data_IF_433826803427
#
_entry.id   IF_433826803427
#
_cell.length_a   1.000
_cell.length_b   1.000
_cell.length_c   1.000
_cell.angle_alpha   90.00
_cell.angle_beta   90.00
_cell.angle_gamma   90.00
#
_symmetry.space_group_name_H-M   'P 1'
#
loop_
_entity.id
_entity.type
_entity.pdbx_description
1 polymer ?
#
# COMPACT_ATOMS: atom_id res chain seq x y z
N UNK A 1 -3.81 -1.08 18.48
CA UNK A 1 -3.77 -0.04 17.58
C UNK A 1 -4.44 1.36 17.66
N UNK A 2 -4.02 2.56 17.24
CA UNK A 2 -4.58 3.60 16.97
C UNK A 2 -5.90 2.76 15.91
N UNK A 3 -7.10 3.57 15.60
CA UNK A 3 -8.01 3.21 15.01
C UNK A 3 -8.02 4.17 13.92
N UNK A 4 -8.09 4.39 12.16
CA UNK A 4 -8.30 5.20 11.40
C UNK A 4 -9.42 6.29 11.43
N UNK A 5 -10.66 5.75 12.04
CA UNK A 5 -11.44 6.32 12.34
C UNK A 5 -11.53 7.10 13.68
N UNK A 6 -10.06 7.43 14.90
CA UNK A 6 -10.25 7.77 15.61
C UNK A 6 -8.85 9.22 15.38
N UNK A 7 -8.54 8.82 13.91
CA UNK A 7 -7.29 10.17 13.71
C UNK A 7 -7.87 11.66 14.06
N UNK A 8 -7.17 12.36 14.45
CA UNK A 8 -7.71 13.54 15.11
C UNK A 8 -7.53 14.79 13.71
N UNK A 9 -6.69 14.31 12.58
CA UNK A 9 -6.72 14.88 11.27
C UNK A 9 -7.73 14.60 10.26
N UNK A 10 -7.88 13.08 10.52
CA UNK A 10 -8.97 12.42 9.85
C UNK A 10 -10.54 13.21 10.04
N UNK A 11 -10.57 13.03 11.05
CA UNK A 11 -12.21 13.72 11.90
C UNK A 11 -12.06 15.34 11.86
N UNK A 12 -11.00 15.89 11.99
CA UNK A 12 -10.38 17.09 11.45
C UNK A 12 -11.28 17.67 10.03
N UNK A 13 -10.11 17.09 9.46
CA UNK A 13 -10.61 17.12 7.86
C UNK A 13 -12.15 17.03 7.59
N UNK A 14 -12.64 15.89 8.38
CA UNK A 14 -13.82 15.58 7.78
C UNK A 14 -14.58 16.40 8.46
N UNK A 15 -14.32 16.99 9.50
CA UNK A 15 -15.53 18.46 10.11
C UNK A 15 -15.29 19.47 9.83
N UNK A 16 -14.33 19.92 9.40
CA UNK A 16 -13.63 21.48 8.94
C UNK A 16 -13.79 21.36 7.42
N UNK A 17 -14.36 20.45 6.53
CA UNK A 17 -14.47 20.64 5.22
C UNK A 17 -15.53 21.30 5.00
N UNK A 18 -15.71 22.38 4.78
CA UNK A 18 -16.44 23.62 4.38
C UNK A 18 -16.63 23.51 2.55
N UNK A 19 -15.85 22.95 1.65
CA UNK A 19 -16.34 22.91 0.19
C UNK A 19 -16.08 21.35 -0.29
N UNK A 20 -17.10 21.01 -0.96
CA UNK A 20 -17.37 19.88 -1.57
C UNK A 20 -15.90 19.43 -2.34
N UNK A 21 -14.90 20.20 -2.80
CA UNK A 21 -13.68 19.67 -3.18
C UNK A 21 -12.61 19.58 -2.38
N UNK A 22 -12.91 19.75 -1.11
CA UNK A 22 -12.43 19.45 0.23
C UNK A 22 -12.51 17.83 0.74
N UNK A 23 -13.61 17.60 0.63
CA UNK A 23 -14.24 15.61 0.71
C UNK A 23 -14.32 15.03 -0.40
N UNK A 24 -13.74 15.91 -1.26
CA UNK A 24 -13.75 14.88 -2.64
C UNK A 24 -12.66 14.21 -2.58
N UNK A 25 -11.49 15.30 -2.38
CA UNK A 25 -10.11 15.10 -1.81
C UNK A 25 -9.94 14.31 -0.81
N UNK A 26 -10.88 13.71 -0.20
CA UNK A 26 -10.69 12.49 0.87
C UNK A 26 -11.40 11.62 0.32
N UNK A 27 -12.50 11.59 -0.45
CA UNK A 27 -13.30 10.44 -1.43
C UNK A 27 -13.19 10.11 -2.51
N UNK A 28 -11.85 11.03 -3.59
CA UNK A 28 -11.89 10.99 -4.47
C UNK A 28 -11.51 9.28 -5.08
N UNK A 29 -11.07 8.12 -3.49
CA UNK A 29 -10.38 7.07 -3.27
C UNK A 29 -12.02 5.84 -4.16
N UNK A 30 -13.00 6.63 -3.48
CA UNK A 30 -14.58 5.48 -3.19
C UNK A 30 -15.26 5.71 -4.80
N UNK A 31 -15.04 6.65 -5.66
CA UNK A 31 -16.12 6.42 -6.73
C UNK A 31 -17.48 6.86 -6.41
N UNK A 32 -17.98 7.87 -5.42
CA UNK A 32 -18.96 8.36 -4.79
C UNK A 32 -19.09 9.57 -6.41
N UNK A 33 -20.16 9.08 -6.25
CA UNK A 33 -21.60 10.47 -7.20
C UNK A 33 -21.56 11.88 -6.67
N UNK A 34 -21.44 13.23 -7.18
CA UNK A 34 -21.42 13.80 -7.00
C UNK A 34 -22.40 14.61 -6.78
N UNK A 35 -23.74 13.59 -6.44
CA UNK A 35 -24.74 14.32 -6.32
C UNK A 35 -25.28 14.01 -4.72
N UNK A 36 -24.43 13.93 -3.62
CA UNK A 36 -24.48 13.69 -2.25
C UNK A 36 -24.17 15.08 -1.36
N UNK A 37 -25.01 15.79 -0.66
CA UNK A 37 -24.84 16.70 -0.12
C UNK A 37 -23.39 16.59 0.76
N UNK A 38 -23.02 17.75 1.05
CA UNK A 38 -21.77 17.73 2.46
C UNK A 38 -21.90 16.66 3.82
N UNK A 39 -23.17 16.49 4.18
CA UNK A 39 -23.29 15.89 5.04
C UNK A 39 -23.43 14.43 4.81
N UNK A 40 -24.39 13.87 4.15
CA UNK A 40 -23.82 12.58 3.20
C UNK A 40 -22.51 12.01 3.11
N UNK A 41 -22.21 13.14 2.50
CA UNK A 41 -20.01 12.71 2.16
C UNK A 41 -19.41 12.72 3.36
N UNK A 42 -19.58 12.95 4.11
CA UNK A 42 -19.02 13.03 6.01
C UNK A 42 -19.61 11.43 6.33
N UNK A 43 -20.72 11.26 6.48
CA UNK A 43 -21.23 9.86 7.35
C UNK A 43 -20.80 8.89 6.14
N UNK A 44 -21.04 8.90 5.07
CA UNK A 44 -20.11 7.81 4.20
C UNK A 44 -18.55 7.77 4.44
N UNK A 45 -17.90 8.71 4.47
CA UNK A 45 -16.31 8.90 5.12
C UNK A 45 -15.97 8.15 6.19
N UNK A 46 -16.86 8.45 7.34
CA UNK A 46 -16.51 7.42 8.20
C UNK A 46 -16.97 6.43 7.94
N UNK A 47 -18.29 5.95 7.50
CA UNK A 47 -18.46 4.55 7.30
C UNK A 47 -17.24 3.50 6.82
N UNK A 48 -16.80 4.16 5.76
CA UNK A 48 -15.67 3.84 5.03
C UNK A 48 -13.93 3.24 5.77
N UNK A 49 -14.56 4.61 6.75
CA UNK A 49 -13.18 4.30 8.19
C UNK A 49 -13.11 3.02 8.69
N UNK A 50 -14.41 2.87 9.56
CA UNK A 50 -14.91 2.25 10.14
C UNK A 50 -14.85 0.54 9.34
N UNK A 51 -14.93 0.43 8.50
CA UNK A 51 -15.04 -0.64 7.38
C UNK A 51 -13.41 -1.15 7.23
N UNK A 52 -12.42 -0.16 7.15
CA UNK A 52 -11.23 0.19 7.40
C UNK A 52 -10.41 -0.53 8.32
N UNK A 53 -11.18 -0.08 9.30
CA UNK A 53 -9.91 -0.90 10.69
C UNK A 53 -11.13 -1.88 11.02
N UNK A 54 -11.91 -1.85 10.66
CA UNK A 54 -12.37 -3.67 10.90
C UNK A 54 -11.67 -5.07 10.05
N UNK A 55 -11.37 -4.11 8.80
CA UNK A 55 -10.71 -4.85 7.89
C UNK A 55 -9.24 -5.11 8.38
N UNK A 56 -8.75 -4.02 8.46
CA UNK A 56 -7.13 -4.41 9.58
C UNK A 56 -7.06 -4.89 10.60
N UNK A 57 -8.43 -4.76 11.42
CA UNK A 57 -8.04 -5.38 12.78
C UNK A 57 -8.41 -7.51 12.65
N UNK A 58 -8.56 -7.91 11.27
CA UNK A 58 -8.97 -8.88 11.12
C UNK A 58 -7.38 -9.27 10.16
N UNK A 59 -7.29 -8.44 9.19
CA UNK A 59 -6.61 -9.19 8.04
C UNK A 59 -4.93 -8.64 7.61
N UNK A 60 -4.73 -7.14 8.63
CA UNK A 60 -3.52 -6.87 8.98
C UNK A 60 -2.09 -7.96 8.73
N UNK A 61 -2.33 -8.74 10.19
CA UNK A 61 -1.86 -9.91 10.68
C UNK A 61 -1.31 -10.64 9.47
N UNK A 62 -2.02 -11.00 8.45
CA UNK A 62 -2.30 -11.98 7.74
C UNK A 62 -1.46 -11.10 6.22
N UNK A 63 -1.43 -9.86 6.15
CA UNK A 63 -0.55 -9.33 5.31
C UNK A 63 -1.58 -8.70 4.28
N UNK A 64 -2.62 -8.17 4.58
CA UNK A 64 -3.95 -7.15 4.09
C UNK A 64 -4.10 -6.13 4.93
N UNK A 65 -4.05 -5.27 3.86
CA UNK A 65 -4.25 -3.94 4.46
C UNK A 65 -5.56 -3.14 3.78
N UNK A 66 -6.67 -2.58 4.38
CA UNK A 66 -7.09 -1.98 3.91
C UNK A 66 -6.21 -0.65 2.82
N UNK A 67 -6.88 -0.35 1.92
CA UNK A 67 -6.19 0.92 0.78
C UNK A 67 -7.38 1.66 0.54
N UNK A 68 -6.90 2.79 0.13
CA UNK A 68 -7.90 3.97 -0.91
C UNK A 68 -8.51 2.85 -1.66
N UNK A 69 -7.73 2.29 -2.75
CA UNK A 69 -8.23 1.63 -3.88
C UNK A 69 -8.83 0.84 -4.10
N UNK A 70 -9.28 0.26 -2.10
CA UNK A 70 -10.23 -1.51 -2.27
C UNK A 70 -11.75 -0.66 -2.11
N UNK A 71 -12.61 -1.38 -2.90
CA UNK A 71 -13.98 -0.65 -2.56
C UNK A 71 -14.48 -1.35 -1.10
N UNK A 72 -15.65 -0.90 -0.72
CA UNK A 72 -16.51 -0.97 0.62
C UNK A 72 -17.20 -2.57 0.53
N UNK A 73 -17.69 -2.87 -0.76
CA UNK A 73 -18.23 -3.73 -1.03
C UNK A 73 -17.30 -5.38 -0.56
N UNK A 74 -15.66 -4.74 -1.70
CA UNK A 74 -14.86 -6.01 -1.23
C UNK A 74 -14.56 -6.04 0.43
N UNK A 75 -14.30 -5.56 1.36
CA UNK A 75 -13.87 -5.12 2.56
C UNK A 75 -15.14 -5.77 3.33
N UNK A 76 -16.52 -5.33 2.96
CA UNK A 76 -17.64 -5.80 3.89
C UNK A 76 -17.76 -7.01 3.51
N UNK A 77 -17.59 -7.80 2.06
CA UNK A 77 -17.20 -9.07 1.67
C UNK A 77 -16.42 -9.96 2.12
N UNK A 78 -15.19 -9.72 2.73
CA UNK A 78 -13.94 -10.21 3.39
C UNK A 78 -14.51 -10.32 4.37
N UNK A 79 -14.74 -10.08 5.28
CA UNK A 79 -15.20 -9.34 6.52
C UNK A 79 -16.26 -10.35 6.69
N UNK A 80 -17.30 -10.61 6.11
CA UNK A 80 -18.39 -11.73 6.35
C UNK A 80 -18.00 -13.14 5.93
N UNK A 81 -17.51 -13.35 4.84
CA UNK A 81 -16.48 -14.45 4.52
C UNK A 81 -15.47 -15.28 5.89
N UNK A 82 -14.50 -14.09 6.79
CA UNK A 82 -14.08 -14.63 7.49
C UNK A 82 -14.76 -15.00 8.72
N UNK A 83 -15.73 -14.44 9.05
CA UNK A 83 -16.94 -14.91 10.09
C UNK A 83 -17.44 -15.73 9.74
N UNK A 84 -17.77 -16.58 8.65
CA UNK A 84 -18.71 -17.73 8.55
C UNK A 84 -17.69 -18.98 7.94
N UNK A 85 -16.80 -18.62 7.43
CA UNK A 85 -16.15 -19.67 7.05
C UNK A 85 -14.56 -19.70 6.88
N UNK A 86 -13.97 -18.51 7.83
CA UNK A 86 -12.55 -18.68 8.26
C UNK A 86 -11.83 -17.53 7.69
N UNK A 87 -10.55 -17.22 8.00
CA UNK A 87 -9.35 -17.11 6.85
C UNK A 87 -9.15 -17.73 5.94
N UNK A 88 -8.98 -19.08 5.71
CA UNK A 88 -8.82 -19.54 4.25
C UNK A 88 -9.51 -18.93 2.82
N UNK A 89 -10.92 -18.96 3.40
CA UNK A 89 -11.87 -18.49 2.46
C UNK A 89 -12.21 -17.07 1.97
N UNK A 90 -11.43 -16.31 3.01
CA UNK A 90 -11.46 -14.83 3.16
C UNK A 90 -10.52 -14.46 1.86
N UNK A 91 -9.16 -15.19 2.71
CA UNK A 91 -7.90 -14.66 1.76
C UNK A 91 -8.10 -15.46 0.52
N UNK A 92 -8.79 -16.60 -0.15
CA UNK A 92 -9.40 -16.82 -1.13
C UNK A 92 -9.56 -15.95 -2.16
N UNK A 93 -10.98 -15.50 -1.36
CA UNK A 93 -11.81 -13.90 -1.85
C UNK A 93 -10.60 -12.67 -2.33
N UNK A 94 -10.17 -12.45 -1.33
CA UNK A 94 -9.34 -11.56 -1.76
C UNK A 94 -8.00 -11.69 -2.67
N UNK A 95 -7.48 -12.72 -2.82
CA UNK A 95 -6.77 -13.20 -3.65
C UNK A 95 -7.65 -13.63 -5.66
N UNK A 96 -8.16 -13.64 -5.30
CA UNK A 96 -9.11 -13.53 -6.39
C UNK A 96 -10.02 -12.49 -6.78
N UNK A 97 -9.77 -11.52 -6.31
CA UNK A 97 -10.14 -10.24 -6.31
C UNK A 97 -8.46 -9.42 -7.66
N UNK A 98 -7.80 -9.79 -6.76
CA UNK A 98 -6.10 -9.36 -7.72
C UNK A 98 -6.35 -10.25 -9.19
N UNK A 99 -6.89 -9.54 -9.93
CA UNK A 99 -7.22 -9.78 -11.66
C UNK A 99 -6.32 -9.29 -12.70
N UNK A 100 -6.07 -9.34 -13.91
CA UNK A 100 -5.51 -8.76 -14.65
C UNK A 100 -6.13 -7.30 -15.05
N UNK A 101 -7.46 -7.05 -14.60
CA UNK A 101 -8.00 -5.38 -14.63
C UNK A 101 -7.52 -4.42 -13.29
N UNK A 102 -7.20 -4.89 -12.19
CA UNK A 102 -6.90 -4.76 -10.52
C UNK A 102 -5.32 -4.69 -11.41
N UNK A 103 -4.35 -5.53 -11.78
CA UNK A 103 -3.28 -5.26 -12.26
C UNK A 103 -3.21 -3.89 -12.86
N UNK A 104 -3.91 -4.34 -14.10
CA UNK A 104 -3.59 -3.31 -15.24
C UNK A 104 -3.62 -1.90 -14.43
N UNK A 105 -4.63 -1.18 -14.04
CA UNK A 105 -5.14 -0.10 -13.27
C UNK A 105 -4.45 0.16 -12.29
N UNK A 106 -3.33 -0.84 -11.62
CA UNK A 106 -2.54 -0.19 -10.80
C UNK A 106 -1.42 -0.06 -10.68
N UNK A 107 -0.72 -0.71 -11.66
CA UNK A 107 0.58 -0.53 -12.63
C UNK A 107 0.32 0.70 -13.34
N UNK A 108 -0.60 1.18 -14.08
CA UNK A 108 -0.64 2.55 -14.59
C UNK A 108 -0.87 3.55 -14.06
N UNK A 109 -1.62 3.25 -12.56
CA UNK A 109 -1.41 4.29 -11.44
C UNK A 109 -0.06 4.41 -10.77
N UNK A 110 1.29 3.49 -11.03
CA UNK A 110 2.21 3.88 -10.64
C UNK A 110 3.02 4.76 -11.15
N UNK A 111 3.17 4.98 -12.61
CA UNK A 111 3.50 5.91 -13.24
C UNK A 111 3.64 7.59 -13.09
N UNK A 112 2.01 7.57 -12.07
CA UNK A 112 2.19 9.20 -11.24
C UNK A 112 3.49 9.48 -9.95
N UNK A 113 4.41 8.37 -9.77
CA UNK A 113 5.07 8.36 -8.97
C UNK A 113 6.68 8.61 -9.46
N UNK A 114 7.17 10.11 -9.21
CA UNK A 114 8.76 10.40 -10.26
C UNK A 114 9.83 9.35 -10.11
N UNK A 115 9.84 8.87 -8.77
CA UNK A 115 10.84 7.30 -9.21
C UNK A 115 10.49 5.86 -10.14
N UNK A 116 9.31 6.20 -10.25
CA UNK A 116 8.58 5.12 -11.15
C UNK A 116 9.08 5.16 -12.56
N UNK A 117 10.08 4.35 -12.76
CA UNK A 117 10.58 4.56 -14.18
C UNK A 117 9.76 3.36 -15.16
N UNK A 118 9.92 3.12 -16.98
CA UNK A 118 9.41 2.47 -17.40
C UNK A 118 10.61 0.97 -17.02
N UNK A 119 11.57 1.16 -17.02
CA UNK A 119 12.22 -0.34 -16.18
C UNK A 119 11.50 -1.10 -15.20
N UNK A 120 11.26 0.01 -14.02
CA UNK A 120 10.55 -0.50 -13.15
C UNK A 120 8.80 -1.23 -13.54
N UNK A 121 8.49 -1.00 -14.44
CA UNK A 121 7.00 -1.05 -15.48
C UNK A 121 7.58 -2.48 -15.44
N UNK A 122 8.39 -1.94 -16.77
CA UNK A 122 8.66 -3.66 -17.43
C UNK A 122 8.93 -4.54 -16.88
N UNK A 123 9.93 -4.58 -15.19
CA UNK A 123 10.25 -5.65 -14.51
C UNK A 123 8.51 -6.29 -13.78
N UNK A 124 8.02 -5.15 -13.67
CA UNK A 124 6.26 -5.45 -13.10
C UNK A 124 6.17 -6.01 -14.08
N UNK A 125 5.56 -5.95 -15.36
CA UNK A 125 4.83 -6.58 -15.88
C UNK A 125 5.75 -7.65 -16.32
N UNK A 126 6.73 -8.33 -16.27
CA UNK A 126 7.38 -9.38 -16.34
C UNK A 126 7.14 -10.17 -15.11
N UNK A 127 7.15 -10.17 -13.97
CA UNK A 127 6.90 -10.34 -12.58
C UNK A 127 5.45 -10.70 -12.90
N UNK A 128 4.38 -10.05 -13.50
CA UNK A 128 2.95 -10.47 -13.42
C UNK A 128 2.84 -11.23 -14.27
N UNK A 129 3.37 -11.72 -15.40
CA UNK A 129 3.16 -12.66 -16.32
C UNK A 129 3.54 -13.63 -15.93
N UNK A 130 4.80 -13.81 -15.09
CA UNK A 130 5.13 -14.83 -14.32
C UNK A 130 4.21 -15.33 -13.32
N UNK A 131 3.38 -14.57 -12.21
CA UNK A 131 2.47 -14.87 -11.71
C UNK A 131 1.15 -15.49 -12.00
N UNK A 132 0.39 -14.71 -13.57
CA UNK A 132 -0.35 -15.62 -14.40
C UNK A 132 -0.35 -16.72 -14.78
N UNK A 133 1.00 -17.21 -15.26
CA UNK A 133 1.73 -18.48 -15.77
C UNK A 133 2.15 -19.45 -14.45
N UNK A 134 1.65 -18.92 -13.33
CA UNK A 134 2.13 -19.79 -11.99
C UNK A 134 3.51 -19.98 -11.75
N UNK A 135 4.31 -18.91 -12.32
CA UNK A 135 6.38 -18.73 -12.29
C UNK A 135 6.14 -18.01 -11.16
N UNK A 136 5.31 -18.55 -9.66
CA UNK A 136 6.02 -17.45 -9.06
C UNK A 136 6.86 -17.51 -7.99
N UNK A 137 8.03 -18.54 -7.99
CA UNK A 137 9.02 -18.74 -7.56
C UNK A 137 10.05 -17.23 -8.55
N UNK A 138 9.58 -16.49 -9.47
CA UNK A 138 10.12 -15.84 -10.31
C UNK A 138 9.48 -14.45 -10.04
N UNK A 139 8.27 -14.27 -10.00
CA UNK A 139 7.26 -13.44 -9.80
C UNK A 139 7.70 -12.50 -8.20
N UNK A 140 7.83 -13.28 -7.38
CA UNK A 140 7.66 -13.12 -5.66
C UNK A 140 9.37 -12.19 -5.74
N UNK A 141 10.60 -12.70 -5.91
CA UNK A 141 11.49 -12.02 -5.90
C UNK A 141 11.84 -10.85 -6.60
N UNK A 142 11.36 -10.87 -7.89
CA UNK A 142 11.18 -9.81 -8.60
C UNK A 142 10.14 -8.38 -7.79
N UNK A 143 9.26 -8.53 -7.59
CA UNK A 143 8.40 -7.54 -6.56
C UNK A 143 8.84 -7.54 -5.32
N UNK A 144 9.11 -8.36 -4.66
CA UNK A 144 10.07 -8.03 -3.31
C UNK A 144 11.05 -6.93 -3.62
N UNK A 145 12.06 -6.97 -4.74
CA UNK A 145 12.75 -6.12 -5.24
C UNK A 145 12.88 -4.81 -5.64
N UNK A 146 11.09 -4.66 -6.21
CA UNK A 146 10.59 -3.52 -6.35
C UNK A 146 9.98 -2.79 -5.52
N UNK A 147 9.45 -3.33 -4.45
CA UNK A 147 9.03 -3.01 -3.04
C UNK A 147 10.59 -2.03 -2.46
N UNK A 148 11.22 -3.07 -2.10
CA UNK A 148 12.56 -2.18 -1.63
C UNK A 148 13.56 -1.31 -2.88
N UNK A 149 12.89 -1.32 -3.53
CA UNK A 149 13.53 -0.24 -4.46
C UNK A 149 12.47 1.62 -5.19
N UNK A 150 11.47 1.22 -4.55
CA UNK A 150 10.52 2.01 -4.92
C UNK A 150 11.00 2.68 -3.25
N UNK A 151 10.63 2.00 -1.91
CA UNK A 151 10.96 2.42 -0.66
C UNK A 151 12.65 3.49 -0.23
N UNK A 152 13.43 3.12 -1.35
CA UNK A 152 14.80 3.23 -1.32
C UNK A 152 14.91 4.70 -1.92
N UNK A 153 14.45 4.69 -3.29
CA UNK A 153 14.56 5.81 -3.95
C UNK A 153 13.99 7.01 -3.76
N UNK A 154 12.46 6.73 -2.89
CA UNK A 154 11.40 7.49 -2.27
C UNK A 154 12.22 8.08 -1.35
N UNK A 155 12.86 7.28 0.37
CA UNK A 155 13.24 8.28 1.14
C UNK A 155 14.11 7.41 2.01
N UNK A 156 15.52 7.22 0.96
CA UNK A 156 16.44 6.43 1.00
C UNK A 156 16.52 5.34 2.21
N UNK A 157 15.26 5.16 2.59
CA UNK A 157 14.74 3.52 3.47
C UNK A 157 14.55 2.86 2.79
N UNK A 158 14.88 1.33 3.31
CA UNK A 158 13.97 0.60 2.65
C UNK A 158 13.00 -0.01 3.32
N UNK A 159 11.67 -0.62 2.53
CA UNK A 159 10.41 -0.77 3.35
C UNK A 159 10.74 -1.80 4.39
N UNK A 160 11.61 -2.71 4.35
CA UNK A 160 12.19 -3.54 5.36
C UNK A 160 12.66 -3.13 6.26
N UNK A 161 12.97 -2.12 6.85
CA UNK A 161 13.79 -1.25 7.41
C UNK A 161 13.15 -0.60 8.68
N UNK A 162 13.44 -1.22 9.96
CA UNK A 162 12.59 -0.26 11.05
C UNK A 162 12.24 1.31 11.02
N UNK A 163 12.83 2.47 10.25
CA UNK A 163 13.66 3.89 9.95
C UNK A 163 12.47 4.34 8.74
N UNK A 164 12.10 3.79 8.19
CA UNK A 164 11.32 4.03 7.53
C UNK A 164 9.99 5.01 7.70
N UNK A 165 9.77 5.96 7.44
CA UNK A 165 8.91 6.68 7.48
C UNK A 165 7.27 6.48 6.53
N UNK A 166 6.95 5.48 7.37
CA UNK A 166 5.43 4.72 6.44
C UNK A 166 4.30 5.73 7.05
N UNK A 167 4.47 6.08 7.99
CA UNK A 167 3.22 6.41 8.55
C UNK A 167 2.58 8.44 8.22
N UNK A 168 1.26 8.34 7.08
CA UNK A 168 1.06 9.34 7.05
C UNK A 168 -0.50 9.48 7.73
N UNK A 169 -0.47 10.84 8.43
CA UNK A 169 -1.81 11.54 9.17
C UNK A 169 -3.65 11.12 8.43
N UNK A 170 -3.48 11.51 7.23
CA UNK A 170 -4.56 11.64 6.06
C UNK A 170 -3.98 10.41 4.96
N UNK A 171 -4.12 9.19 5.49
CA UNK A 171 -3.85 8.20 4.35
C UNK A 171 -4.82 6.66 5.39
N UNK A 172 -5.38 6.19 4.85
CA UNK A 172 -6.19 4.32 5.24
C UNK A 172 -4.42 3.60 5.08
N UNK A 173 -3.93 3.34 3.59
CA UNK A 173 -2.98 2.35 3.79
C UNK A 173 -1.63 2.70 4.40
N UNK A 174 -1.48 4.26 4.75
CA UNK A 174 -0.26 4.61 5.25
C UNK A 174 -0.55 5.10 6.86
N UNK A 175 -1.58 4.08 7.27
CA UNK A 175 -1.99 4.64 9.09
C UNK A 175 -0.68 3.22 9.87
N UNK A 176 -0.61 3.57 11.08
CA UNK A 176 0.04 3.27 11.70
C UNK A 176 -0.66 1.52 11.40
N UNK A 177 -1.72 1.23 11.41
CA UNK A 177 -1.99 -0.20 11.21
C UNK A 177 -2.34 -1.01 10.35
N UNK A 178 -1.55 -0.42 8.69
CA UNK A 178 -1.59 -0.08 7.38
C UNK A 178 -0.36 -0.63 6.93
N UNK A 179 0.59 0.00 6.69
CA UNK A 179 1.83 0.06 5.99
C UNK A 179 3.36 -0.74 6.74
N UNK A 180 2.86 0.04 7.90
CA UNK A 180 3.73 0.08 9.35
C UNK A 180 3.80 -1.17 9.62
N UNK A 181 2.61 -1.55 9.94
CA UNK A 181 1.77 -3.13 10.44
C UNK A 181 3.00 -4.04 9.21
N UNK A 182 2.56 -4.32 8.02
CA UNK A 182 3.00 -5.20 6.69
C UNK A 182 4.38 -4.82 6.41
N UNK A 183 5.26 -3.54 6.96
CA UNK A 183 6.76 -3.60 6.67
C UNK A 183 7.28 -4.52 8.23
N UNK A 184 6.40 -4.29 9.19
CA UNK A 184 7.18 -4.89 10.51
C UNK A 184 6.85 -6.27 10.63
N UNK A 185 5.85 -6.48 9.43
CA UNK A 185 6.17 -8.11 9.45
C UNK A 185 7.04 -8.98 8.38
N UNK A 186 6.99 -7.83 7.03
CA UNK A 186 7.61 -8.63 6.26
C UNK A 186 9.03 -8.76 6.54
N UNK A 187 9.18 -7.96 7.27
CA UNK A 187 10.84 -7.60 7.68
C UNK A 187 11.05 -8.40 9.04
N UNK A 188 10.43 -9.76 9.52
CA UNK A 188 10.70 -10.65 10.61
C UNK A 188 11.59 -11.16 10.10
N UNK A 189 12.87 -11.47 10.56
CA UNK A 189 13.57 -12.37 10.14
C UNK A 189 13.42 -13.69 10.59
N UNK A 190 14.13 -14.53 9.46
CA UNK A 190 13.93 -15.93 9.66
C UNK A 190 14.93 -16.89 9.70
N UNK A 191 15.39 -17.35 10.42
CA UNK A 191 16.40 -17.67 11.17
C UNK A 191 16.55 -19.47 10.36
N UNK A 192 15.56 -20.20 10.61
CA UNK A 192 15.48 -21.71 9.75
C UNK A 192 14.94 -21.85 8.69
N UNK A 193 15.26 -22.78 8.13
CA UNK A 193 14.65 -23.35 7.09
C UNK A 193 13.39 -23.55 7.10
N UNK A 194 12.08 -23.47 6.18
CA UNK A 194 11.41 -24.08 6.55
C UNK A 194 10.80 -24.39 4.63
N UNK A 195 9.70 -25.57 4.90
CA UNK A 195 9.69 -25.94 3.57
C UNK A 195 7.88 -25.87 3.65
N UNK A 196 7.49 -25.74 4.59
CA UNK A 196 6.24 -25.68 4.95
C UNK A 196 5.37 -24.20 4.35
N UNK A 197 4.10 -24.56 3.48
CA UNK A 197 3.67 -23.65 2.50
C UNK A 197 3.59 -22.38 3.07
N UNK A 198 4.04 -21.55 2.39
CA UNK A 198 4.15 -19.99 3.38
C UNK A 198 2.69 -18.80 2.89
N UNK A 199 2.48 -18.70 4.01
CA UNK A 199 1.77 -17.56 3.71
C UNK A 199 1.23 -16.19 3.60
N UNK A 200 2.76 -15.52 4.07
CA UNK A 200 3.40 -13.95 4.03
C UNK A 200 4.46 -13.82 3.31
N UNK A 201 4.57 -13.00 2.39
CA UNK A 201 6.27 -12.45 2.04
C UNK A 201 7.13 -12.18 3.25
N UNK A 202 7.24 -13.00 3.67
CA UNK A 202 9.17 -12.90 4.66
C UNK A 202 9.78 -12.63 3.56
N UNK A 203 10.20 -11.26 3.77
CA UNK A 203 11.79 -10.68 2.49
C UNK A 203 13.09 -11.44 2.87
N UNK A 204 13.16 -11.49 4.41
CA UNK A 204 14.39 -12.03 4.81
C UNK A 204 14.66 -13.51 4.24
N UNK A 205 13.44 -14.27 4.47
CA UNK A 205 13.23 -15.71 4.63
C UNK A 205 13.15 -16.34 3.10
N UNK A 206 12.59 -15.59 2.17
CA UNK A 206 12.66 -15.95 0.72
C UNK A 206 14.09 -15.60 0.20
N UNK A 207 14.49 -14.27 0.44
CA UNK A 207 15.43 -13.91 -0.19
C UNK A 207 17.01 -14.74 0.21
N UNK A 208 17.04 -15.28 1.38
CA UNK A 208 18.08 -15.96 1.76
C UNK A 208 18.22 -17.62 1.74
N UNK A 209 16.78 -17.82 1.04
CA UNK A 209 16.66 -19.48 1.27
C UNK A 209 15.99 -20.21 2.35
N UNK A 210 15.40 -19.37 3.09
CA UNK A 210 14.85 -19.91 4.71
C UNK A 210 13.63 -20.47 4.51
N UNK A 211 12.53 -19.39 3.37
CA UNK A 211 11.52 -19.52 3.36
C UNK A 211 11.16 -20.47 2.00
N UNK A 212 11.30 -21.87 1.97
CA UNK A 212 11.30 -22.40 0.37
C UNK A 212 9.95 -22.58 -0.48
N UNK A 213 8.52 -22.69 0.30
CA UNK A 213 7.63 -23.13 -0.44
C UNK A 213 6.91 -21.44 -0.48
N UNK A 214 7.58 -20.53 -0.93
CA UNK A 214 7.22 -18.90 -1.08
C UNK A 214 6.62 -18.97 -2.38
N UNK A 215 6.84 -20.13 -3.53
CA UNK A 215 6.26 -19.91 -4.16
C UNK A 215 4.96 -20.84 -4.82
N UNK A 216 3.92 -19.76 -4.55
CA UNK A 216 2.50 -19.70 -4.84
C UNK A 216 2.05 -18.33 -4.71
N UNK A 217 0.51 -18.54 -4.96
CA UNK A 217 -0.12 -17.56 -5.61
C UNK A 217 -0.65 -16.92 -4.64
N UNK A 218 -0.66 -17.16 -3.42
CA UNK A 218 -1.00 -16.25 -2.48
C UNK A 218 -0.36 -15.47 -1.85
N UNK A 219 1.41 -15.58 -1.40
CA UNK A 219 2.51 -15.47 -1.12
C UNK A 219 2.60 -14.21 -2.71
N UNK A 220 2.61 -14.30 -3.22
CA UNK A 220 2.73 -13.37 -4.95
C UNK A 220 1.94 -12.17 -5.13
N UNK A 221 0.58 -12.83 -4.87
CA UNK A 221 -0.26 -11.77 -4.90
C UNK A 221 -0.25 -10.98 -3.53
N UNK A 222 -0.10 -11.03 -2.16
CA UNK A 222 0.30 -10.48 -1.64
C UNK A 222 1.65 -8.91 -2.04
N UNK A 223 2.72 -9.78 -2.45
CA UNK A 223 3.76 -8.89 -2.96
C UNK A 223 3.41 -8.17 -3.52
N UNK A 224 2.62 -7.84 -4.70
CA UNK A 224 2.10 -6.95 -5.33
C UNK A 224 0.72 -6.38 -4.86
N UNK A 225 0.40 -7.19 -4.14
CA UNK A 225 -0.71 -6.36 -2.82
C UNK A 225 0.06 -4.81 -1.56
N UNK A 226 1.06 -5.39 -1.49
CA UNK A 226 2.09 -4.28 -0.78
C UNK A 226 2.37 -3.23 -1.68
N UNK A 227 3.28 -3.60 -2.87
CA UNK A 227 3.75 -2.59 -3.75
C UNK A 227 2.56 -1.77 -4.16
N UNK A 228 1.32 -1.94 -4.32
CA UNK A 228 0.36 -0.86 -4.68
C UNK A 228 0.17 -0.21 -3.74
N UNK A 229 0.04 -0.52 -2.01
CA UNK A 229 -0.71 -0.17 -1.23
C UNK A 229 0.49 1.05 -0.95
N UNK A 230 2.00 1.30 -1.15
CA UNK A 230 2.83 1.90 -1.03
C UNK A 230 2.43 3.34 -2.09
N UNK A 231 2.03 2.92 -2.79
CA UNK A 231 1.63 4.34 -3.53
C UNK A 231 0.94 5.56 -3.48
N UNK A 232 -0.18 5.46 -2.20
CA UNK A 232 -0.15 6.79 -1.81
C UNK A 232 1.12 7.21 -1.08
N UNK A 233 1.98 6.81 0.47
CA UNK A 233 3.08 7.14 0.67
C UNK A 233 3.73 7.49 -0.53
N UNK A 234 3.96 7.38 -1.46
CA UNK A 234 4.98 7.26 -2.11
C UNK A 234 4.91 8.46 -3.20
N UNK A 235 3.60 9.14 -3.22
CA UNK A 235 3.53 10.01 -3.60
C UNK A 235 3.06 11.31 -2.74
N UNK A 236 2.85 11.25 -1.03
CA UNK A 236 3.26 11.97 0.06
C UNK A 236 4.32 12.52 -0.03
N UNK A 237 5.65 11.55 0.07
CA UNK A 237 6.67 11.84 -0.46
C UNK A 237 7.28 12.54 -0.98
N UNK A 238 6.78 12.39 -2.54
CA UNK A 238 7.04 13.24 -3.63
C UNK A 238 5.96 14.80 -3.48
N UNK A 239 5.31 14.94 -2.93
CA UNK A 239 4.88 16.41 -2.45
C UNK A 239 5.32 17.05 -1.54
N UNK A 240 5.80 16.38 -0.62
CA UNK A 240 6.63 16.93 0.39
C UNK A 240 8.08 17.64 -0.21
N UNK A 241 8.82 16.39 -0.68
CA UNK A 241 9.84 17.06 -1.52
C UNK A 241 9.71 18.07 -2.16
N UNK A 242 8.41 17.92 -3.01
CA UNK A 242 8.07 19.33 -3.95
C UNK A 242 8.10 20.97 -3.37
N UNK A 243 7.02 20.92 -2.04
CA UNK A 243 6.71 21.80 -1.11
C UNK A 243 8.41 22.28 -0.75
N UNK A 244 9.46 21.72 0.24
CA UNK A 244 10.31 22.12 0.41
C UNK A 244 11.36 22.55 -0.69
N UNK A 245 11.41 22.35 -1.44
CA UNK A 245 12.40 22.88 -2.71
C UNK A 245 11.60 24.26 -3.03
N UNK A 246 10.24 24.06 -3.16
CA UNK A 246 9.34 25.71 -3.58
C UNK A 246 9.33 27.05 -2.41
N UNK A 247 9.24 26.32 -1.18
CA UNK A 247 9.31 27.26 -0.55
C UNK A 247 8.14 27.10 0.89
N UNK A 248 7.47 25.90 0.43
CA UNK A 248 6.38 25.86 1.11
C UNK A 248 6.11 24.58 2.42
N UNK A 249 6.50 25.24 3.45
CA UNK A 249 5.89 23.88 4.65
C UNK A 249 5.22 23.15 4.45
N UNK A 250 5.03 21.89 4.77
CA UNK A 250 4.07 20.81 5.27
C UNK A 250 4.89 19.36 5.89
N UNK A 251 4.32 19.33 7.13
CA UNK A 251 4.86 18.24 7.80
C UNK A 251 3.48 17.35 8.14
N UNK A 252 3.67 16.23 6.71
CA UNK A 252 2.34 15.31 6.73
C UNK A 252 2.91 13.81 7.09
N UNK A 253 3.92 13.97 7.10
CA UNK A 253 4.71 12.71 7.05
C UNK A 253 5.58 12.21 8.20
N UNK A 254 5.23 11.47 9.23
CA UNK A 254 5.59 11.28 10.38
C UNK A 254 7.33 11.02 10.45
N UNK A 255 8.50 11.82 10.80
CA UNK A 255 9.82 10.89 10.70
C UNK A 255 10.23 11.46 9.43
N UNK A 256 9.66 11.76 8.56
CA UNK A 256 10.25 11.99 7.24
C UNK A 256 11.21 12.81 6.89
N UNK A 257 12.75 12.92 6.82
CA UNK A 257 13.60 14.20 6.46
C UNK A 257 13.53 14.08 4.53
N UNK A 258 12.67 15.72 4.92
CA UNK A 258 12.88 15.62 3.39
C UNK A 258 14.56 16.04 2.59
N UNK A 259 15.16 15.26 1.58
CA UNK A 259 16.45 15.59 1.28
C UNK A 259 16.36 15.97 -0.60
N UNK A 260 18.06 16.02 -1.19
CA UNK A 260 17.87 16.79 -2.43
C UNK A 260 17.32 16.28 -3.13
N UNK A 261 16.74 14.75 -3.13
CA UNK A 261 16.22 13.48 -4.11
C UNK A 261 15.89 13.94 -5.27
N UNK A 262 14.21 15.10 -5.07
CA UNK A 262 13.82 15.58 -6.14
C UNK A 262 14.87 16.01 -7.58
N UNK A 263 15.80 16.54 -6.57
CA UNK A 263 16.52 17.41 -7.58
C UNK A 263 17.70 16.91 -8.04
N UNK A 264 18.29 16.03 -7.74
CA UNK A 264 19.40 14.90 -7.74
C UNK A 264 18.48 13.96 -8.86
N UNK A 265 17.15 13.67 -8.66
CA UNK A 265 16.51 13.03 -10.09
C UNK A 265 16.43 13.78 -11.06
N UNK A 266 16.37 15.30 -11.15
CA UNK A 266 15.86 16.10 -12.28
C UNK A 266 17.21 16.15 -12.86
N UNK A 267 18.30 16.04 -12.10
CA UNK A 267 19.64 16.22 -12.75
C UNK A 267 19.94 15.09 -12.88
N UNK A 268 19.62 13.86 -12.72
CA UNK A 268 19.75 12.66 -13.12
C UNK A 268 19.25 12.28 -14.87
N UNK A 269 17.72 12.82 -15.03
CA UNK A 269 17.16 13.27 -16.22
C UNK A 269 17.63 13.73 -17.38
N UNK A 270 18.43 15.15 -17.02
CA UNK A 270 18.87 16.16 -17.19
C UNK A 270 20.29 16.01 -18.20
N UNK A 271 20.87 15.28 -17.21
CA UNK A 271 22.27 14.57 -17.68
C UNK A 271 22.66 13.30 -18.21
N UNK A 272 21.53 12.70 -18.27
CA UNK A 272 20.97 10.97 -18.98
C UNK A 272 20.91 11.52 -20.90
#
# INVERSE_FOLDING_TARGET
MTKISDNPDFQSLITNANSLEQIESILRVFNFGLDSNIKELREKAIGVATIADRFNDIFSEYGWIATEDMSVPLMEHAIKLFKENGLERAEKFICACFDEAYFSLHSRRMHAIWVWSEDRSRLLELAFIDHNQGRYHASVPVVLAQIDGLSFDTSKESFFDKKIPLIIKDSIAAHESGLRSLSKTASKPRAKTHSIMLSFPYRHGILHGRELAYDNKLVSTKCFFILFAMRPWALKCQQVEFNRQTGKENEQIVGFKAGDLLAEKIKEILEG
#
